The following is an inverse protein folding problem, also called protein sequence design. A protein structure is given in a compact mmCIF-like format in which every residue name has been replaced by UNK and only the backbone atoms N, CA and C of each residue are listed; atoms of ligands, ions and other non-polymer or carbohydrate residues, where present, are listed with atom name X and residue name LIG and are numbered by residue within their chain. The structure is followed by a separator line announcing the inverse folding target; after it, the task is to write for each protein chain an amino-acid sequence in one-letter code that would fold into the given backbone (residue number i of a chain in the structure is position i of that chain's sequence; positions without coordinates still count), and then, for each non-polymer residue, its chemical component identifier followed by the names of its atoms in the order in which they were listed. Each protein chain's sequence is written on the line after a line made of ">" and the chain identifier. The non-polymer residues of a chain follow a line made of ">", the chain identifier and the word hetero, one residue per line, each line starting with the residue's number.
data_IF_957324160683
#
_entry.id   IF_957324160683
#
_cell.length_a   1.000
_cell.length_b   1.000
_cell.length_c   1.000
_cell.angle_alpha   90.00
_cell.angle_beta   90.00
_cell.angle_gamma   90.00
#
_symmetry.space_group_name_H-M   'P 1'
#
loop_
_entity.id
_entity.type
_entity.pdbx_description
1 polymer ?
#
# COMPACT_ATOMS: atom_id res chain seq x y z
N UNK A 1 9.04 37.56 21.70
CA UNK A 1 9.34 36.01 22.27
C UNK A 1 8.19 35.07 22.89
N UNK A 2 8.16 33.99 21.94
CA UNK A 2 7.01 33.43 22.32
C UNK A 2 7.71 31.78 23.05
N UNK A 3 7.64 31.26 24.73
CA UNK A 3 8.12 30.47 25.23
C UNK A 3 6.66 29.41 25.20
N UNK A 4 7.48 28.43 24.76
CA UNK A 4 6.66 26.96 24.95
C UNK A 4 7.61 26.41 26.61
N UNK A 5 6.63 26.08 27.24
CA UNK A 5 7.15 25.00 27.96
C UNK A 5 6.17 23.35 28.25
N UNK A 6 6.99 22.69 27.81
CA UNK A 6 6.78 21.35 27.40
C UNK A 6 7.00 20.61 28.99
N UNK A 7 6.04 19.76 29.72
CA UNK A 7 6.17 18.98 30.52
C UNK A 7 5.59 17.46 30.30
N UNK A 8 6.68 16.06 30.86
CA UNK A 8 6.61 14.93 30.32
C UNK A 8 6.46 14.30 31.11
N UNK A 9 5.73 12.63 31.13
CA UNK A 9 5.87 12.17 32.30
C UNK A 9 7.46 10.84 31.84
N UNK A 10 7.27 11.16 30.43
CA UNK A 10 9.26 9.97 30.25
C UNK A 10 9.78 11.10 29.40
N UNK A 11 11.07 11.23 30.17
CA UNK A 11 12.21 12.02 30.41
C UNK A 11 12.58 12.55 28.48
N UNK A 12 11.60 12.22 27.75
CA UNK A 12 12.70 11.95 26.06
C UNK A 12 11.43 13.05 25.45
N UNK A 13 11.81 14.35 24.57
CA UNK A 13 10.64 14.82 24.02
C UNK A 13 11.77 15.01 22.88
N UNK A 14 11.15 14.83 21.37
CA UNK A 14 11.20 14.41 19.94
C UNK A 14 10.88 16.37 19.33
N UNK A 15 11.64 16.77 18.68
CA UNK A 15 11.38 17.81 18.25
C UNK A 15 11.57 17.79 16.77
N UNK A 16 11.20 18.25 15.74
CA UNK A 16 11.27 18.83 14.27
C UNK A 16 10.68 19.64 14.02
N UNK A 17 11.95 20.33 13.07
CA UNK A 17 11.63 22.01 12.82
C UNK A 17 11.53 21.89 11.29
N UNK A 18 10.93 22.73 10.51
CA UNK A 18 10.56 23.09 8.68
C UNK A 18 12.14 23.56 8.37
N UNK A 19 11.88 23.47 6.90
CA UNK A 19 13.13 23.54 6.68
C UNK A 19 13.95 25.59 6.65
N UNK A 20 15.06 25.06 6.68
CA UNK A 20 15.82 26.32 7.08
C UNK A 20 15.49 26.73 8.93
N UNK A 21 15.07 26.01 10.00
CA UNK A 21 14.76 25.78 11.37
C UNK A 21 15.72 25.03 11.85
N UNK A 22 16.76 25.27 12.92
CA UNK A 22 18.07 24.31 13.45
C UNK A 22 17.53 24.35 14.86
N UNK A 23 17.67 23.27 16.06
CA UNK A 23 17.80 23.19 17.14
C UNK A 23 19.22 22.97 17.53
N UNK A 24 19.26 24.10 18.34
CA UNK A 24 20.63 24.22 18.48
C UNK A 24 20.72 24.53 21.09
N UNK A 25 21.54 24.15 20.99
CA UNK A 25 21.69 24.48 22.45
C UNK A 25 22.91 25.05 23.16
N UNK A 26 23.64 25.92 21.87
CA UNK A 26 24.47 26.79 21.56
C UNK A 26 24.08 27.85 23.20
N UNK A 27 25.82 27.95 23.79
CA UNK A 27 25.66 28.37 25.46
C UNK A 27 25.60 30.29 24.48
N UNK A 28 26.13 30.83 23.21
CA UNK A 28 26.70 31.94 22.51
C UNK A 28 24.91 32.57 22.82
N UNK A 29 23.98 32.00 23.16
CA UNK A 29 22.38 32.24 23.21
C UNK A 29 21.94 32.79 24.69
N UNK A 30 22.70 32.03 25.30
CA UNK A 30 22.68 32.49 26.79
C UNK A 30 21.52 31.12 27.63
N UNK A 31 21.17 29.65 26.38
CA UNK A 31 20.22 28.82 27.12
C UNK A 31 21.02 27.74 27.49
N UNK A 32 21.61 27.07 28.17
CA UNK A 32 21.89 25.78 28.65
C UNK A 32 21.15 25.50 29.64
N UNK A 33 20.24 24.26 29.28
CA UNK A 33 19.36 23.77 29.76
C UNK A 33 19.86 22.36 30.24
N UNK A 34 20.45 21.77 31.13
CA UNK A 34 20.89 20.45 31.57
C UNK A 34 19.42 19.18 31.21
N UNK A 35 20.15 18.16 30.25
CA UNK A 35 19.18 17.35 29.38
C UNK A 35 18.84 18.18 27.77
N UNK A 36 18.93 18.77 27.13
CA UNK A 36 18.86 19.40 25.95
C UNK A 36 20.38 18.70 25.17
N UNK A 37 19.77 17.90 24.08
CA UNK A 37 20.64 17.91 23.19
C UNK A 37 20.79 18.61 21.79
N UNK A 38 21.84 18.85 21.26
CA UNK A 38 21.57 19.35 19.80
C UNK A 38 20.38 18.57 19.12
N UNK A 39 20.59 19.48 18.09
CA UNK A 39 19.84 18.53 16.80
C UNK A 39 20.00 17.89 16.13
N UNK A 40 19.69 16.86 15.65
CA UNK A 40 20.03 15.55 14.07
C UNK A 40 19.00 15.49 13.81
N UNK A 41 19.87 14.15 12.97
CA UNK A 41 18.96 13.89 11.78
C UNK A 41 18.29 12.45 11.80
N UNK A 42 18.39 11.99 12.75
CA UNK A 42 18.21 9.90 13.12
C UNK A 42 16.93 10.16 13.63
N UNK A 43 15.70 11.23 13.38
CA UNK A 43 14.05 10.87 13.74
C UNK A 43 13.55 11.52 12.67
N UNK A 44 13.72 11.31 11.18
CA UNK A 44 13.62 12.32 9.81
C UNK A 44 12.20 12.00 9.83
N UNK A 45 11.48 11.21 10.16
CA UNK A 45 9.78 10.60 9.90
C UNK A 45 8.91 11.45 10.66
N UNK A 46 8.40 12.09 10.25
CA UNK A 46 7.19 13.02 10.44
C UNK A 46 6.09 12.47 10.87
N UNK A 47 4.76 12.55 11.11
CA UNK A 47 3.45 12.40 10.87
C UNK A 47 2.58 12.52 9.31
N UNK A 48 3.19 13.11 8.69
CA UNK A 48 3.14 13.17 7.09
C UNK A 48 3.71 11.86 6.46
N UNK A 49 4.58 11.40 7.33
CA UNK A 49 5.50 10.30 6.71
C UNK A 49 4.54 8.70 7.30
N UNK A 50 3.11 9.13 7.41
CA UNK A 50 2.59 7.83 7.71
C UNK A 50 3.24 6.95 9.20
N UNK A 51 3.43 7.53 10.36
CA UNK A 51 3.75 6.97 11.27
C UNK A 51 2.86 6.40 11.69
N UNK A 52 1.50 5.98 11.59
CA UNK A 52 0.01 5.31 12.02
C UNK A 52 0.96 3.55 11.83
N UNK A 53 0.41 2.72 12.88
CA UNK A 53 0.11 1.34 12.66
C UNK A 53 -0.88 0.74 11.14
N UNK A 54 -2.02 1.56 11.47
CA UNK A 54 -2.21 0.92 9.98
C UNK A 54 -2.53 1.85 8.63
N UNK A 55 -1.32 2.70 8.37
CA UNK A 55 -0.50 2.90 7.22
C UNK A 55 0.29 2.02 6.80
N UNK A 56 0.55 1.74 5.61
CA UNK A 56 1.31 1.68 4.62
C UNK A 56 2.53 2.42 4.11
N UNK A 57 3.50 2.84 4.77
CA UNK A 57 4.94 3.70 4.90
C UNK A 57 5.18 3.53 3.45
N UNK A 58 5.62 4.25 2.63
CA UNK A 58 6.42 4.20 1.31
C UNK A 58 8.20 5.53 1.66
N UNK A 59 9.14 4.48 1.60
CA UNK A 59 10.01 5.09 1.17
C UNK A 59 10.64 5.17 -0.01
N UNK A 60 11.40 6.37 -0.41
CA UNK A 60 11.84 7.13 -1.62
C UNK A 60 13.28 5.91 -2.13
N UNK A 61 13.26 5.48 -3.37
CA UNK A 61 14.21 5.12 -4.26
C UNK A 61 13.97 5.76 -5.81
N UNK A 62 15.66 6.02 -6.04
CA UNK A 62 15.60 6.31 -7.55
C UNK A 62 15.22 4.74 -8.42
N UNK A 63 13.88 5.03 -9.47
CA UNK A 63 13.96 3.80 -9.97
C UNK A 63 15.04 4.49 -11.65
N UNK A 64 14.54 5.56 -11.94
CA UNK A 64 15.45 5.97 -13.57
C UNK A 64 16.22 7.30 -12.83
N UNK A 65 17.97 7.22 -14.07
CA UNK A 65 18.54 8.27 -13.29
C UNK A 65 18.68 9.15 -13.98
N UNK A 66 17.87 9.07 -15.46
CA UNK A 66 17.64 10.31 -15.88
C UNK A 66 16.74 10.23 -17.28
N UNK A 67 16.18 11.47 -17.53
CA UNK A 67 15.58 11.90 -18.68
C UNK A 67 15.76 12.80 -20.03
N UNK A 68 15.42 12.51 -20.91
CA UNK A 68 15.39 13.17 -22.26
C UNK A 68 14.48 14.23 -22.06
N UNK A 69 14.46 15.93 -21.96
CA UNK A 69 13.72 16.68 -21.79
C UNK A 69 13.45 17.08 -23.62
N UNK A 70 12.50 18.14 -23.60
CA UNK A 70 11.66 18.37 -24.92
C UNK A 70 13.25 19.50 -25.49
N UNK A 71 13.98 20.24 -24.45
CA UNK A 71 15.13 20.81 -25.31
C UNK A 71 16.06 19.82 -25.58
N UNK A 72 16.14 18.65 -26.01
CA UNK A 72 16.83 17.55 -26.05
C UNK A 72 18.11 17.69 -25.50
N UNK A 73 18.49 17.87 -23.83
CA UNK A 73 18.69 17.85 -22.90
C UNK A 73 18.70 16.30 -22.31
N UNK A 74 19.90 15.99 -21.52
CA UNK A 74 19.45 14.52 -20.32
C UNK A 74 19.39 15.51 -19.12
N UNK A 75 18.36 15.27 -18.44
CA UNK A 75 18.27 15.75 -17.15
C UNK A 75 18.65 14.62 -16.14
N UNK A 76 19.56 14.62 -14.97
CA UNK A 76 19.36 13.79 -14.09
C UNK A 76 19.22 13.96 -12.92
N UNK A 77 18.90 12.24 -12.53
CA UNK A 77 18.30 12.48 -10.79
C UNK A 77 19.06 12.41 -9.92
N UNK A 78 18.83 12.71 -8.60
CA UNK A 78 19.46 13.06 -7.72
C UNK A 78 20.77 11.79 -7.06
N UNK A 79 20.49 10.46 -7.63
CA UNK A 79 21.00 9.47 -7.37
C UNK A 79 21.12 8.47 -8.41
N UNK A 80 22.10 7.17 -8.09
CA UNK A 80 22.01 6.06 -8.83
C UNK A 80 20.78 4.90 -8.69
N UNK A 81 20.20 4.19 -9.96
CA UNK A 81 19.13 3.27 -9.97
C UNK A 81 19.63 2.61 -8.80
N UNK A 82 18.04 2.39 -8.17
CA UNK A 82 18.07 1.73 -6.72
C UNK A 82 18.61 2.49 -5.80
N UNK A 83 19.39 3.75 -5.71
CA UNK A 83 19.83 4.05 -4.26
C UNK A 83 18.55 4.89 -3.50
N UNK A 84 18.77 4.96 -2.76
CA UNK A 84 17.76 5.86 -2.01
C UNK A 84 17.36 7.47 -2.20
N UNK A 85 16.67 8.37 -2.47
CA UNK A 85 16.72 9.29 -2.48
C UNK A 85 17.16 10.34 -1.26
N UNK A 86 18.22 11.32 -1.31
CA UNK A 86 18.77 11.92 -0.38
C UNK A 86 17.69 12.91 0.64
N UNK A 87 16.76 13.35 0.22
CA UNK A 87 15.47 13.70 0.62
C UNK A 87 14.24 13.04 1.60
N UNK A 88 14.63 11.52 1.11
CA UNK A 88 13.94 10.38 1.81
C UNK A 88 13.70 10.48 3.10
N UNK A 89 12.66 10.72 4.27
CA UNK A 89 12.73 10.32 5.54
C UNK A 89 12.45 9.10 5.93
N UNK A 90 13.26 8.63 7.23
CA UNK A 90 13.79 7.73 7.60
C UNK A 90 13.52 7.66 9.15
N UNK A 91 13.69 6.44 9.82
CA UNK A 91 12.75 6.47 10.94
C UNK A 91 14.53 5.99 11.91
N UNK A 92 13.75 5.81 12.99
CA UNK A 92 12.84 4.93 13.89
C UNK A 92 11.34 6.16 14.13
N UNK A 93 10.39 5.66 14.14
CA UNK A 93 9.59 6.74 14.69
C UNK A 93 9.81 6.98 16.00
N UNK A 94 8.88 8.25 16.97
CA UNK A 94 9.10 8.42 17.79
C UNK A 94 8.81 7.50 19.19
N UNK A 95 8.31 6.22 18.92
CA UNK A 95 8.11 5.03 19.90
C UNK A 95 9.30 4.24 19.61
N UNK A 96 9.96 4.06 18.43
CA UNK A 96 11.10 3.02 18.00
C UNK A 96 10.77 2.01 16.99
N UNK A 97 9.82 2.09 16.32
CA UNK A 97 9.23 1.32 15.10
C UNK A 97 10.19 2.04 14.02
N UNK A 98 10.40 0.84 13.06
CA UNK A 98 10.58 0.86 12.05
C UNK A 98 9.70 1.42 10.89
N UNK A 99 9.76 2.69 10.62
CA UNK A 99 9.32 3.13 9.37
C UNK A 99 10.38 3.66 8.28
N UNK A 100 10.25 3.91 7.09
CA UNK A 100 9.44 3.07 6.22
C UNK A 100 8.99 1.98 6.17
N UNK A 101 7.78 1.07 5.49
CA UNK A 101 7.28 0.21 5.51
C UNK A 101 8.09 -0.77 4.61
N UNK A 102 8.36 0.09 3.36
CA UNK A 102 8.76 -0.45 2.57
C UNK A 102 9.08 0.91 1.41
N UNK A 103 10.25 0.53 0.86
CA UNK A 103 11.02 1.20 -0.48
C UNK A 103 10.58 0.93 -1.46
N UNK A 104 9.89 2.59 -2.29
CA UNK A 104 9.16 2.70 -3.52
C UNK A 104 9.61 3.57 -4.14
N UNK A 105 9.50 3.61 -6.06
CA UNK A 105 10.03 4.33 -7.00
C UNK A 105 9.45 5.85 -6.32
N UNK A 106 10.91 6.84 -6.84
CA UNK A 106 10.25 8.35 -6.49
C UNK A 106 10.55 9.19 -7.61
N UNK A 107 11.48 8.40 -8.41
CA UNK A 107 12.05 9.38 -9.42
C UNK A 107 10.87 8.74 -10.83
N UNK A 108 10.12 9.90 -11.25
CA UNK A 108 9.34 8.98 -12.21
C UNK A 108 8.86 10.23 -13.37
N UNK A 109 8.15 9.54 -14.77
CA UNK A 109 7.72 10.43 -15.62
C UNK A 109 6.21 10.39 -15.74
N UNK A 110 5.79 11.29 -14.99
CA UNK A 110 4.13 11.52 -14.63
C UNK A 110 3.77 12.13 -15.95
N UNK A 111 2.44 11.66 -16.33
CA UNK A 111 1.39 12.11 -17.33
C UNK A 111 0.94 13.98 -17.11
N UNK A 112 1.11 14.58 -17.53
CA UNK A 112 0.36 16.35 -16.91
C UNK A 112 -0.69 15.84 -17.69
N UNK A 113 -1.55 16.87 -17.06
CA UNK A 113 -2.95 16.92 -17.45
C UNK A 113 -2.65 18.31 -18.92
N UNK A 114 -3.24 18.03 -19.83
CA UNK A 114 -3.47 18.57 -21.31
C UNK A 114 -3.63 20.24 -21.22
N UNK A 115 -4.49 20.39 -20.20
CA UNK A 115 -4.99 21.94 -19.25
C UNK A 115 -3.76 22.46 -18.74
N UNK A 116 -2.98 21.80 -18.16
CA UNK A 116 -1.36 22.43 -17.46
C UNK A 116 -0.01 23.02 -18.10
N UNK A 117 -0.09 22.85 -19.39
CA UNK A 117 0.98 23.16 -20.26
C UNK A 117 0.66 24.42 -20.65
N UNK A 118 1.71 25.41 -20.20
CA UNK A 118 1.81 27.09 -20.89
C UNK A 118 2.71 26.74 -22.83
N UNK A 119 1.28 27.19 -23.53
CA UNK A 119 1.94 26.79 -25.16
C UNK A 119 2.95 28.18 -25.60
N UNK A 120 3.60 28.92 -24.69
CA UNK A 120 4.00 29.60 -24.84
C UNK A 120 5.68 29.39 -24.17
N UNK A 121 5.82 28.33 -23.65
CA UNK A 121 7.38 27.77 -23.67
C UNK A 121 8.60 28.64 -22.39
N UNK A 122 8.41 29.11 -21.46
CA UNK A 122 9.97 28.79 -20.96
C UNK A 122 9.60 28.66 -19.48
N UNK A 123 8.15 28.32 -18.68
CA UNK A 123 8.60 27.99 -17.76
C UNK A 123 8.91 26.62 -17.10
N UNK A 124 9.78 25.42 -16.87
CA UNK A 124 10.25 24.10 -16.31
C UNK A 124 10.09 23.08 -17.96
N UNK A 125 10.29 24.03 -18.88
CA UNK A 125 10.91 23.04 -20.20
C UNK A 125 11.87 21.98 -20.11
N UNK A 126 12.64 22.19 -19.14
CA UNK A 126 14.00 21.25 -18.73
C UNK A 126 12.87 20.07 -17.63
N UNK A 127 11.96 20.37 -17.06
CA UNK A 127 11.02 19.17 -16.82
C UNK A 127 10.18 17.92 -18.09
N UNK A 128 10.03 18.53 -18.30
CA UNK A 128 9.25 18.15 -19.76
C UNK A 128 10.27 17.39 -20.13
N UNK A 129 9.42 15.88 -20.95
CA UNK A 129 10.43 14.99 -21.85
C UNK A 129 9.66 15.20 -22.70
N UNK A 130 10.80 14.81 -23.32
CA UNK A 130 10.46 14.89 -24.55
C UNK A 130 9.89 14.40 -26.11
N UNK A 131 9.38 13.35 -25.49
CA UNK A 131 8.04 12.73 -26.03
C UNK A 131 7.04 13.40 -25.26
N UNK A 132 5.76 13.61 -26.68
CA UNK A 132 4.88 14.04 -26.19
C UNK A 132 3.87 12.74 -27.21
N UNK A 133 2.31 13.10 -26.56
CA UNK A 133 1.23 12.06 -27.41
C UNK A 133 0.19 13.14 -27.84
N UNK A 134 -0.07 13.07 -28.70
CA UNK A 134 -1.29 14.44 -29.96
C UNK A 134 -2.21 13.25 -30.27
N UNK A 135 -3.05 13.80 -30.08
CA UNK A 135 -4.66 13.12 -30.60
C UNK A 135 -5.61 14.20 -31.05
N UNK A 136 -5.75 14.54 -32.50
CA UNK A 136 -6.48 15.70 -32.60
C UNK A 136 -5.89 17.21 -32.42
N UNK A 137 -6.55 18.01 -31.71
CA UNK A 137 -5.93 19.01 -31.51
C UNK A 137 -5.13 19.17 -30.21
N UNK A 138 -5.52 18.62 -29.62
CA UNK A 138 -4.53 18.03 -28.02
C UNK A 138 -3.42 17.13 -28.14
N UNK A 139 -2.31 18.19 -27.13
CA UNK A 139 -0.93 17.09 -27.19
C UNK A 139 -0.59 17.18 -25.72
N UNK A 140 -0.54 16.21 -24.87
CA UNK A 140 0.02 15.15 -24.06
C UNK A 140 0.96 15.01 -23.48
N UNK A 141 1.67 16.18 -22.31
CA UNK A 141 3.17 15.89 -22.28
C UNK A 141 3.36 15.32 -21.04
N UNK A 142 4.23 14.55 -20.56
CA UNK A 142 4.79 14.08 -19.29
C UNK A 142 6.03 14.75 -18.82
N UNK A 143 6.12 15.02 -17.51
CA UNK A 143 7.09 15.40 -16.63
C UNK A 143 8.20 14.31 -15.70
N UNK A 144 9.30 14.82 -15.78
CA UNK A 144 10.07 14.15 -15.11
C UNK A 144 9.93 14.87 -13.28
N UNK A 145 9.53 14.32 -12.31
CA UNK A 145 9.53 14.38 -11.13
C UNK A 145 10.78 13.36 -10.40
N UNK A 146 11.55 13.81 -9.30
CA UNK A 146 11.82 13.40 -8.18
C UNK A 146 11.02 13.54 -6.80
N UNK A 147 10.27 13.17 -5.92
CA UNK A 147 10.06 13.44 -4.95
C UNK A 147 9.60 12.58 -3.48
N UNK A 148 9.47 12.29 -2.68
CA UNK A 148 8.97 11.00 -1.81
C UNK A 148 7.45 11.15 -1.96
N UNK A 149 6.61 11.72 -2.40
CA UNK A 149 5.47 12.44 -2.55
C UNK A 149 5.22 11.49 -3.38
N UNK A 150 6.07 10.85 -4.93
CA UNK A 150 5.63 9.85 -5.45
C UNK A 150 5.76 8.53 -5.69
N UNK A 151 6.45 8.09 -4.45
CA UNK A 151 6.57 6.72 -3.58
C UNK A 151 5.76 6.22 -3.52
N UNK A 152 4.71 7.06 -2.29
CA UNK A 152 3.29 6.96 -2.15
C UNK A 152 2.13 6.51 -3.08
N UNK A 153 2.00 6.79 -3.72
CA UNK A 153 1.06 6.48 -5.39
C UNK A 153 1.44 5.56 -6.02
N UNK A 154 2.61 5.72 -6.27
CA UNK A 154 3.44 4.31 -7.23
C UNK A 154 2.90 2.93 -6.44
N UNK A 155 3.10 2.95 -4.97
CA UNK A 155 2.90 1.82 -4.15
C UNK A 155 1.17 1.32 -4.06
N UNK A 156 0.63 2.76 -4.02
CA UNK A 156 -0.52 2.88 -4.25
C UNK A 156 -1.68 1.86 -5.31
N UNK A 157 -0.71 2.37 -6.82
CA UNK A 157 -1.06 1.43 -8.25
C UNK A 157 -0.54 -0.07 -7.73
N UNK A 158 0.11 -0.40 -7.06
CA UNK A 158 1.22 -1.69 -6.85
C UNK A 158 -0.35 -2.34 -6.07
N UNK A 159 -0.51 -2.00 -4.62
CA UNK A 159 -1.41 -2.16 -4.16
C UNK A 159 -2.98 -2.74 -4.51
N UNK A 160 -3.32 -1.72 -5.97
CA UNK A 160 -4.19 -1.79 -6.31
C UNK A 160 -4.29 -3.50 -7.53
N UNK A 161 -3.24 -2.95 -7.93
CA UNK A 161 -2.95 -4.73 -8.73
C UNK A 161 -2.88 -6.15 -8.02
N UNK A 162 -2.28 -5.69 -6.64
CA UNK A 162 -2.40 -6.65 -6.09
C UNK A 162 -3.80 -7.04 -5.38
N UNK A 163 -4.77 -6.05 -4.81
CA UNK A 163 -6.02 -6.28 -5.09
C UNK A 163 -6.99 -6.51 -5.83
N UNK A 164 -6.59 -6.17 -7.29
CA UNK A 164 -6.98 -6.77 -8.42
C UNK A 164 -7.13 -8.42 -8.70
N UNK A 165 -5.39 -8.81 -8.00
CA UNK A 165 -5.56 -10.38 -8.14
C UNK A 165 -6.32 -11.26 -7.12
N UNK A 166 -5.96 -10.32 -5.76
CA UNK A 166 -7.12 -10.80 -4.71
C UNK A 166 -8.01 -9.97 -3.80
N UNK A 167 -9.08 -9.92 -3.86
CA UNK A 167 -9.87 -8.53 -3.90
C UNK A 167 -9.79 -8.76 -2.13
N UNK A 168 -9.82 -9.99 -1.35
CA UNK A 168 -10.33 -10.23 -0.31
C UNK A 168 -8.80 -10.05 1.25
N UNK A 169 -8.21 -9.91 0.12
CA UNK A 169 -7.15 -9.20 0.67
C UNK A 169 -6.98 -8.39 2.12
N UNK A 170 -7.39 -8.83 3.54
CA UNK A 170 -7.58 -7.25 4.41
C UNK A 170 -5.98 -6.63 4.79
N UNK A 171 -6.08 -5.52 4.94
CA UNK A 171 -4.61 -4.39 5.59
C UNK A 171 -3.59 -5.31 5.75
N UNK A 172 -3.77 -6.25 7.03
CA UNK A 172 -2.51 -6.34 7.67
C UNK A 172 -1.96 -7.54 6.90
N UNK A 173 -2.54 -8.53 5.47
CA UNK A 173 -2.64 -9.59 4.59
C UNK A 173 -1.66 -8.54 3.33
N UNK A 174 -2.48 -7.40 3.26
CA UNK A 174 -1.51 -6.49 1.97
C UNK A 174 -0.43 -6.41 2.08
N UNK A 175 -0.42 -5.61 3.88
CA UNK A 175 1.06 -5.19 4.19
C UNK A 175 1.95 -6.26 4.75
N UNK A 176 1.74 -7.12 5.35
CA UNK A 176 2.69 -8.35 5.36
C UNK A 176 3.11 -9.11 3.92
N UNK A 177 2.21 -9.28 2.75
CA UNK A 177 2.46 -9.86 1.60
C UNK A 177 3.34 -8.79 0.95
N UNK A 178 3.51 -7.64 1.19
CA UNK A 178 4.39 -6.62 0.78
C UNK A 178 5.74 -6.10 1.38
N UNK A 179 5.39 -6.55 2.54
CA UNK A 179 7.24 -6.48 3.51
C UNK A 179 7.69 -8.08 3.60
N UNK A 180 7.07 -9.07 3.31
CA UNK A 180 8.27 -10.07 3.16
C UNK A 180 8.27 -10.43 1.69
N UNK A 181 7.68 -9.93 0.57
CA UNK A 181 7.98 -10.07 -0.50
C UNK A 181 8.95 -8.94 -1.46
N UNK A 182 10.21 -8.56 -1.20
CA UNK A 182 10.87 -7.38 -1.25
C UNK A 182 12.02 -7.90 -1.87
N UNK A 183 12.56 -7.00 -2.91
CA UNK A 183 14.02 -7.13 -3.31
C UNK A 183 15.06 -6.20 -2.13
N UNK A 184 16.03 -7.00 -2.16
CA UNK A 184 17.67 -6.48 -1.56
C UNK A 184 18.30 -6.77 -2.07
N UNK A 185 19.51 -5.41 -2.28
CA UNK A 185 20.65 -5.49 -3.22
C UNK A 185 21.74 -4.50 -2.45
N UNK A 186 22.77 -4.54 -2.96
CA UNK A 186 23.90 -3.91 -2.94
C UNK A 186 23.32 -2.77 -2.27
N UNK A 187 22.73 -1.76 -2.38
CA UNK A 187 22.29 -0.31 -1.65
C UNK A 187 21.71 -0.63 -0.24
N UNK A 188 20.49 -1.56 -0.77
CA UNK A 188 19.80 -2.31 0.49
C UNK A 188 20.73 -3.03 2.15
N UNK A 189 21.59 -3.41 1.65
CA UNK A 189 22.51 -4.37 2.47
C UNK A 189 21.43 -5.56 2.91
N UNK A 190 22.47 -6.15 3.93
CA UNK A 190 21.29 -6.80 4.97
C UNK A 190 19.99 -6.09 5.95
N UNK A 191 18.89 -6.20 5.60
CA UNK A 191 17.77 -6.07 6.74
C UNK A 191 17.10 -6.98 7.51
N UNK A 192 17.37 -6.48 8.66
CA UNK A 192 16.77 -7.45 9.58
C UNK A 192 15.59 -7.48 10.12
N UNK A 193 15.51 -8.69 10.56
CA UNK A 193 13.86 -8.98 10.43
C UNK A 193 12.92 -7.75 11.45
N UNK A 194 13.10 -6.80 12.04
CA UNK A 194 13.09 -5.84 12.66
C UNK A 194 12.74 -4.62 11.58
N UNK A 195 13.14 -4.60 10.26
CA UNK A 195 13.46 -3.82 9.34
C UNK A 195 14.59 -3.05 9.28
N UNK A 196 14.73 -1.97 8.77
CA UNK A 196 15.76 -1.18 8.47
C UNK A 196 15.12 0.13 8.04
N UNK A 197 15.76 1.31 9.21
CA UNK A 197 15.38 2.32 9.16
C UNK A 197 15.24 3.81 7.92
N UNK A 198 15.95 3.16 6.91
CA UNK A 198 15.87 3.44 5.73
C UNK A 198 14.93 3.58 4.51
N UNK A 199 14.96 2.18 5.28
CA UNK A 199 14.86 0.95 3.56
C UNK A 199 13.13 -0.33 3.67
N UNK A 200 12.86 0.21 5.45
CA UNK A 200 11.78 -0.34 5.75
C UNK A 200 12.34 -1.89 5.59
N UNK A 201 11.59 -2.81 5.06
CA UNK A 201 11.64 -4.07 5.00
C UNK A 201 12.57 -4.58 3.60
N UNK A 202 12.95 -3.42 2.69
CA UNK A 202 13.09 -3.76 1.06
C UNK A 202 12.58 -3.03 0.26
N UNK A 203 13.23 -2.80 -1.22
CA UNK A 203 12.31 -2.82 -2.08
C UNK A 203 11.07 -3.56 -2.64
N UNK A 204 10.27 -2.77 -3.03
CA UNK A 204 8.95 -2.78 -4.17
C UNK A 204 9.18 -3.87 -4.86
N UNK A 205 8.80 -5.10 -4.70
CA UNK A 205 8.34 -6.05 -5.93
C UNK A 205 7.11 -7.06 -5.93
N UNK A 206 6.42 -6.09 -6.41
CA UNK A 206 5.13 -6.31 -7.50
C UNK A 206 5.13 -7.59 -7.74
N UNK A 207 6.27 -8.55 -8.45
CA UNK A 207 6.06 -9.75 -8.80
C UNK A 207 6.08 -10.67 -8.13
N UNK A 208 6.80 -10.97 -6.96
CA UNK A 208 6.65 -11.76 -6.15
C UNK A 208 5.56 -11.09 -4.84
N UNK A 209 5.15 -10.68 -4.71
CA UNK A 209 4.18 -9.82 -3.83
C UNK A 209 2.45 -11.05 -4.69
N UNK A 210 2.58 -10.63 -6.11
CA UNK A 210 1.46 -11.43 -6.72
C UNK A 210 1.25 -12.68 -6.83
N UNK A 211 2.62 -13.30 -7.00
CA UNK A 211 3.26 -14.63 -6.92
C UNK A 211 2.84 -15.11 -5.62
N UNK A 212 3.35 -14.77 -4.95
CA UNK A 212 2.98 -15.58 -3.05
C UNK A 212 1.12 -15.34 -2.70
N UNK A 213 0.43 -14.63 -3.45
CA UNK A 213 -0.94 -14.99 -3.35
C UNK A 213 -1.77 -15.35 -3.81
N UNK A 214 -0.76 -16.21 -5.13
CA UNK A 214 -1.06 -16.86 -6.04
C UNK A 214 -1.40 -18.58 -5.99
N UNK A 215 0.03 -18.55 -5.16
CA UNK A 215 -0.28 -19.98 -4.16
C UNK A 215 -0.92 -20.23 -3.71
N UNK A 216 -1.15 -19.30 -2.69
CA UNK A 216 -2.38 -19.33 -1.50
C UNK A 216 -3.37 -19.56 -1.91
N UNK A 217 -4.09 -19.25 -3.51
CA UNK A 217 -5.60 -19.59 -4.00
C UNK A 217 -5.63 -20.70 -5.19
N UNK A 218 -4.67 -21.03 -5.39
CA UNK A 218 -4.44 -22.41 -6.05
C UNK A 218 -5.48 -23.41 -5.88
N UNK A 219 -5.67 -23.51 -4.49
CA UNK A 219 -6.36 -24.94 -3.55
C UNK A 219 -7.96 -25.08 -3.67
N UNK A 220 -8.71 -24.05 -4.71
CA UNK A 220 -9.81 -24.44 -4.66
C UNK A 220 -10.09 -24.49 -6.22
N UNK A 221 -10.00 -25.80 -7.07
CA UNK A 221 -10.98 -26.17 -7.81
C UNK A 221 -12.21 -26.05 -7.84
N UNK A 222 -13.00 -24.83 -7.97
CA UNK A 222 -14.81 -24.77 -8.12
C UNK A 222 -14.67 -25.58 -9.47
N UNK A 223 -15.85 -26.54 -8.81
CA UNK A 223 -16.27 -27.12 -10.23
C UNK A 223 -17.45 -26.56 -10.45
N UNK A 224 -18.04 -25.54 -11.43
CA UNK A 224 -19.28 -25.24 -12.11
C UNK A 224 -19.15 -25.09 -13.45
N UNK A 225 -19.51 -24.92 -14.39
CA UNK A 225 -19.94 -24.50 -15.52
C UNK A 225 -21.02 -23.47 -15.61
N UNK A 226 -20.09 -22.33 -15.32
CA UNK A 226 -21.46 -21.18 -15.30
C UNK A 226 -19.98 -19.75 -14.60
N UNK A 227 -20.86 -19.02 -15.28
CA UNK A 227 -20.25 -17.12 -14.61
C UNK A 227 -19.97 -17.04 -13.43
N UNK A 228 -18.96 -16.97 -12.77
CA UNK A 228 -18.08 -16.63 -11.41
C UNK A 228 -18.87 -15.08 -11.01
N UNK A 229 -19.97 -15.45 -10.29
CA UNK A 229 -20.73 -14.77 -9.27
C UNK A 229 -20.63 -14.03 -8.30
N UNK A 230 -20.20 -14.99 -7.67
CA UNK A 230 -19.48 -14.64 -6.55
C UNK A 230 -17.97 -14.99 -6.10
N UNK A 231 -17.29 -14.34 -6.01
CA UNK A 231 -16.35 -14.23 -4.78
C UNK A 231 -16.07 -14.29 -3.19
N UNK A 232 -15.05 -15.18 -2.74
CA UNK A 232 -15.06 -15.41 -1.37
C UNK A 232 -13.94 -15.51 -0.82
N UNK A 233 -13.82 -15.11 0.64
CA UNK A 233 -12.48 -15.73 1.44
C UNK A 233 -12.57 -16.86 1.97
N UNK A 234 -11.02 -17.62 1.63
CA UNK A 234 -11.11 -18.60 2.48
C UNK A 234 -9.26 -19.12 1.98
N UNK A 235 -8.98 -19.47 3.38
CA UNK A 235 -9.62 -20.02 4.61
C UNK A 235 -10.20 -19.14 5.05
N UNK A 236 -11.13 -19.06 6.01
CA UNK A 236 -12.35 -18.09 7.02
C UNK A 236 -11.66 -18.83 8.06
N UNK A 237 -11.61 -17.78 9.16
CA UNK A 237 -11.75 -17.94 10.90
C UNK A 237 -13.58 -17.97 11.05
N UNK A 238 -13.98 -16.87 11.74
CA UNK A 238 -15.44 -16.41 12.25
C UNK A 238 -16.64 -15.99 11.45
N UNK A 239 -15.89 -15.54 9.81
CA UNK A 239 -16.76 -15.18 9.01
C UNK A 239 -16.42 -15.28 7.43
N UNK A 240 -17.51 -16.02 6.96
CA UNK A 240 -17.35 -15.90 5.55
C UNK A 240 -17.45 -14.73 4.97
N UNK A 241 -16.82 -14.20 4.01
CA UNK A 241 -17.63 -12.88 3.05
C UNK A 241 -17.69 -13.35 1.82
N UNK A 242 -18.78 -12.85 1.17
CA UNK A 242 -18.76 -13.42 -0.04
C UNK A 242 -19.09 -11.95 -1.18
N UNK A 243 -18.66 -11.69 -2.20
CA UNK A 243 -18.75 -10.29 -3.00
C UNK A 243 -19.57 -10.48 -4.28
N UNK A 244 -21.07 -10.22 -4.55
CA UNK A 244 -21.45 -10.57 -5.80
C UNK A 244 -21.16 -9.50 -7.07
N UNK A 245 -20.42 -10.31 -7.50
CA UNK A 245 -19.91 -9.15 -8.81
C UNK A 245 -21.30 -8.44 -9.58
N UNK A 246 -22.22 -8.89 -9.89
CA UNK A 246 -23.69 -8.63 -10.42
C UNK A 246 -23.95 -7.47 -10.02
N UNK A 247 -24.18 -7.29 -8.74
CA UNK A 247 -25.06 -6.53 -7.93
C UNK A 247 -26.28 -6.36 -7.93
N UNK A 248 -27.03 -7.62 -8.47
CA UNK A 248 -28.71 -8.03 -8.62
C UNK A 248 -29.00 -8.13 -7.02
N UNK A 249 -29.82 -7.03 -7.05
CA UNK A 249 -30.84 -7.50 -5.51
C UNK A 249 -31.69 -8.40 -5.67
N UNK A 250 -32.02 -9.22 -4.34
CA UNK A 250 -32.64 -10.25 -3.96
C UNK A 250 -32.26 -10.86 -3.08
N UNK A 251 -32.98 -12.39 -2.83
CA UNK A 251 -32.19 -12.79 -1.92
C UNK A 251 -31.28 -14.27 -1.85
N UNK A 252 -30.76 -14.35 -1.10
CA UNK A 252 -29.38 -14.81 -1.36
C UNK A 252 -29.30 -15.90 0.08
N UNK A 253 -28.85 -16.99 -0.45
CA UNK A 253 -29.38 -18.37 0.36
C UNK A 253 -28.16 -19.20 0.83
N UNK A 254 -27.56 -19.42 1.91
CA UNK A 254 -26.72 -20.37 1.97
C UNK A 254 -26.91 -21.73 2.34
N UNK A 255 -26.29 -22.85 2.40
CA UNK A 255 -26.26 -24.39 2.96
C UNK A 255 -24.96 -24.79 3.29
N UNK A 256 -23.97 -25.00 3.98
CA UNK A 256 -23.50 -25.53 4.56
C UNK A 256 -23.44 -26.96 4.81
N UNK A 257 -22.44 -27.38 4.64
CA UNK A 257 -22.24 -28.87 4.45
C UNK A 257 -20.76 -29.69 4.80
N UNK A 258 -21.13 -30.48 5.72
CA UNK A 258 -19.71 -31.34 6.13
C UNK A 258 -18.96 -32.24 5.09
N UNK A 259 -17.90 -32.34 5.00
CA UNK A 259 -17.10 -33.77 4.08
C UNK A 259 -18.00 -34.97 3.89
N UNK A 260 -19.11 -35.24 4.83
CA UNK A 260 -20.03 -36.38 4.43
C UNK A 260 -21.30 -36.01 4.09
N UNK A 261 -21.38 -34.81 3.46
CA UNK A 261 -22.69 -34.47 2.93
C UNK A 261 -23.90 -33.89 3.67
N UNK A 262 -23.57 -33.95 5.36
CA UNK A 262 -24.29 -33.80 5.91
C UNK A 262 -24.85 -31.54 6.49
N UNK A 263 -25.86 -31.40 6.33
CA UNK A 263 -25.95 -30.18 6.21
C UNK A 263 -25.90 -30.13 7.55
N UNK A 264 -24.94 -28.86 8.00
CA UNK A 264 -24.49 -28.35 9.24
C UNK A 264 -25.35 -27.25 10.06
N UNK A 265 -24.88 -26.25 8.67
CA UNK A 265 -26.10 -25.02 9.02
C UNK A 265 -27.24 -24.70 7.98
N UNK A 266 -28.68 -24.88 8.69
CA UNK A 266 -29.30 -24.51 7.81
C UNK A 266 -29.58 -22.89 7.49
N UNK A 267 -29.68 -22.52 5.94
CA UNK A 267 -30.34 -21.71 5.57
C UNK A 267 -30.52 -20.41 5.84
N UNK A 268 -28.79 -20.09 6.04
CA UNK A 268 -27.87 -18.50 6.40
C UNK A 268 -28.83 -17.47 5.19
N UNK A 269 -29.72 -16.65 5.38
CA UNK A 269 -30.57 -15.97 4.40
C UNK A 269 -30.06 -14.29 4.68
N UNK A 270 -29.62 -13.92 3.43
CA UNK A 270 -29.33 -12.45 3.33
C UNK A 270 -30.48 -11.95 2.42
N UNK A 271 -30.75 -10.58 2.29
CA UNK A 271 -31.10 -9.57 1.25
C UNK A 271 -30.15 -8.93 0.37
N UNK A 272 -29.93 -9.12 -0.30
CA UNK A 272 -29.46 -7.79 -1.18
C UNK A 272 -29.61 -6.99 -1.85
N UNK A 273 -29.03 -6.19 -1.88
CA UNK A 273 -29.69 -4.52 -2.29
C UNK A 273 -28.73 -4.30 -4.04
N UNK A 274 -29.12 -3.29 -4.33
CA UNK A 274 -28.47 -2.87 -6.00
C UNK A 274 -27.38 -2.00 -5.99
N UNK A 275 -25.94 -2.80 -5.85
CA UNK A 275 -24.59 -2.72 -5.77
C UNK A 275 -23.93 -3.88 -5.52
N UNK A 276 -22.90 -3.94 -6.26
CA UNK A 276 -22.04 -4.80 -5.70
C UNK A 276 -21.53 -4.91 -4.78
N UNK A 277 -22.11 -5.40 -3.61
CA UNK A 277 -21.74 -5.99 -2.25
C UNK A 277 -20.98 -6.79 -1.58
N UNK A 278 -20.39 -6.33 -0.48
CA UNK A 278 -19.54 -7.52 0.60
C UNK A 278 -20.83 -8.06 1.00
N UNK A 279 -21.06 -9.22 1.05
CA UNK A 279 -21.87 -9.93 2.07
C UNK A 279 -21.38 -10.84 3.22
N UNK A 280 -21.27 -10.16 4.57
CA UNK A 280 -20.52 -10.99 5.67
C UNK A 280 -21.83 -11.91 6.53
N UNK A 281 -21.34 -13.39 6.69
CA UNK A 281 -22.38 -14.45 7.56
C UNK A 281 -21.08 -14.68 8.39
N UNK A 282 -21.69 -14.59 9.49
CA UNK A 282 -20.71 -15.41 10.68
C UNK A 282 -20.38 -17.05 10.65
N UNK A 283 -19.87 -17.18 10.78
CA UNK A 283 -19.86 -19.13 11.14
C UNK A 283 -18.98 -19.34 12.25
N UNK A 284 -18.64 -18.31 12.85
CA UNK A 284 -17.91 -18.99 13.94
C UNK A 284 -18.52 -20.01 15.23
N UNK A 285 -19.49 -20.92 14.85
CA UNK A 285 -20.50 -22.28 15.31
C UNK A 285 -19.64 -23.24 14.03
N UNK A 286 -18.94 -23.39 13.20
CA UNK A 286 -18.53 -24.12 12.52
C UNK A 286 -16.72 -24.44 13.35
N UNK A 287 -16.37 -25.60 13.74
CA UNK A 287 -14.89 -25.99 13.87
C UNK A 287 -13.91 -26.25 12.99
N UNK A 288 -12.95 -26.21 12.98
CA UNK A 288 -11.81 -25.93 12.00
C UNK A 288 -11.76 -27.70 10.92
N UNK A 289 -12.14 -27.33 9.82
CA UNK A 289 -12.28 -28.53 8.91
C UNK A 289 -12.37 -27.87 7.94
N UNK A 290 -12.79 -29.03 6.43
CA UNK A 290 -13.31 -28.33 5.10
C UNK A 290 -15.09 -28.87 5.49
N UNK A 291 -15.43 -27.41 4.61
CA UNK A 291 -16.86 -27.65 4.29
C UNK A 291 -17.01 -27.32 2.90
N UNK A 292 -18.54 -27.56 2.05
CA UNK A 292 -18.77 -27.02 0.84
C UNK A 292 -20.05 -25.98 1.33
N UNK A 293 -19.92 -25.07 0.67
CA UNK A 293 -20.67 -23.87 0.62
C UNK A 293 -21.62 -23.68 -0.60
N UNK A 294 -23.00 -23.97 -0.70
CA UNK A 294 -24.04 -23.92 -1.52
C UNK A 294 -24.87 -22.78 -1.38
N UNK A 295 -24.90 -21.72 -2.79
CA UNK A 295 -25.19 -20.50 -2.43
C UNK A 295 -25.93 -20.56 -3.75
N UNK A 296 -27.50 -20.10 -3.37
CA UNK A 296 -28.77 -19.78 -4.13
C UNK A 296 -28.70 -18.31 -4.17
N UNK A 297 -29.17 -18.18 -5.18
CA UNK A 297 -30.02 -16.46 -5.21
C UNK A 297 -31.46 -16.87 -6.07
N UNK A 298 -32.75 -15.90 -5.63
CA UNK A 298 -33.70 -15.76 -6.38
C UNK A 298 -33.86 -15.93 -7.95
N UNK A 299 -32.81 -15.53 -8.67
CA UNK A 299 -32.57 -15.74 -9.84
C UNK A 299 -32.69 -17.36 -10.63
N UNK A 300 -32.06 -18.22 -9.78
CA UNK A 300 -31.84 -19.54 -10.01
C UNK A 300 -30.84 -20.11 -9.86
N UNK A 301 -29.66 -19.07 -10.02
CA UNK A 301 -28.37 -19.06 -9.73
C UNK A 301 -27.97 -19.95 -8.82
N UNK A 302 -27.14 -21.28 -8.96
CA UNK A 302 -26.64 -21.91 -7.68
C UNK A 302 -25.05 -22.30 -7.69
N UNK A 303 -24.49 -22.09 -6.94
CA UNK A 303 -22.75 -22.27 -7.08
C UNK A 303 -22.70 -23.13 -5.91
N UNK A 304 -21.27 -23.65 -5.98
CA UNK A 304 -20.92 -24.72 -4.94
C UNK A 304 -19.43 -24.14 -4.52
N UNK A 305 -18.60 -23.88 -3.67
CA UNK A 305 -17.94 -23.46 -3.51
C UNK A 305 -17.29 -24.29 -2.42
N UNK A 306 -16.08 -24.42 -2.52
CA UNK A 306 -15.28 -25.38 -0.85
C UNK A 306 -14.64 -24.16 -0.21
N UNK A 307 -14.81 -24.24 1.01
CA UNK A 307 -14.52 -23.74 2.28
C UNK A 307 -13.63 -24.16 3.31
N UNK A 308 -12.62 -23.72 4.04
CA UNK A 308 -11.96 -24.14 4.94
C UNK A 308 -11.51 -23.04 6.24
N UNK A 309 -12.16 -23.73 6.98
CA UNK A 309 -12.82 -23.35 8.29
C UNK A 309 -10.85 -23.51 9.26
N UNK A 310 -10.52 -22.53 9.94
CA UNK A 310 -9.11 -22.40 10.77
C UNK A 310 -8.88 -21.89 11.94
N UNK A 311 -10.17 -22.09 12.60
CA UNK A 311 -10.65 -21.39 14.12
C UNK A 311 -9.59 -22.29 15.03
#
# INVERSE_FOLDING_TARGET
>A
DISVSITSRNNEVHGWCAQNAFFSNKTTKGFTMSGYLTGDTQYTIGELGGTSKSIITAGAHVAQTKFRNILGQDVFFSADSGQVTPFSSFGPTSDGRTKPDISSPASLICPANSFSVDPNGNERANLVQGTAYTQGNRTWYWFGFEVTSLASPFLASCIALLLEADPMLAFQQVKSVLTTNTTTDAFTGVIPASGHYQWGFGKLNLYKAISSIKTLTSNSEEFTSGMKRFWHNNPVENQLVLFDKLGKGGKLTLQIFNMYGEEIEINKVKYLGYEGDFHHFDIGNLIAGQYFVRIFTEDGISSTIKLIVVN
#
